data_IF_838660966339
#
_entry.id   IF_838660966339
#
_cell.length_a   1.000
_cell.length_b   1.000
_cell.length_c   1.000
_cell.angle_alpha   90.00
_cell.angle_beta   90.00
_cell.angle_gamma   90.00
#
_symmetry.space_group_name_H-M   'P 1'
#
loop_
_entity.id
_entity.type
_entity.pdbx_description
1 polymer ?
#
# COMPACT_ATOMS: atom_id res chain seq x y z
N UNK A 1 -15.66 5.56 54.94
CA UNK A 1 -16.84 5.93 55.07
C UNK A 1 -17.58 7.10 54.78
N UNK A 2 -18.58 6.75 53.65
CA UNK A 2 -19.28 7.73 53.00
C UNK A 2 -19.87 7.09 51.88
N UNK A 3 -21.03 6.27 51.65
CA UNK A 3 -21.88 5.82 50.92
C UNK A 3 -22.37 6.54 49.77
N UNK A 4 -22.50 6.03 48.45
CA UNK A 4 -22.78 6.67 47.23
C UNK A 4 -24.09 5.88 47.12
N UNK A 5 -25.56 6.32 47.02
CA UNK A 5 -26.16 5.23 46.52
C UNK A 5 -26.53 5.14 45.00
N UNK A 6 -26.26 3.85 44.77
CA UNK A 6 -27.45 3.32 43.18
C UNK A 6 -28.59 3.97 42.79
N UNK A 7 -29.02 4.65 42.21
CA UNK A 7 -29.90 4.86 41.09
C UNK A 7 -30.41 4.03 40.06
N UNK A 8 -31.57 2.74 40.60
CA UNK A 8 -32.19 1.72 39.38
C UNK A 8 -32.93 2.26 38.53
N UNK A 9 -32.50 2.55 37.45
CA UNK A 9 -33.81 3.00 36.75
C UNK A 9 -34.69 1.78 35.70
N UNK A 10 -35.97 1.88 36.47
CA UNK A 10 -36.48 0.51 35.94
C UNK A 10 -37.23 0.75 34.01
N UNK A 11 -37.13 -0.30 32.98
CA UNK A 11 -37.37 -0.39 31.94
C UNK A 11 -38.92 -0.33 31.82
N UNK A 12 -39.33 0.88 30.79
CA UNK A 12 -41.11 0.64 30.55
C UNK A 12 -41.18 -0.13 29.24
N UNK A 13 -41.74 -1.39 28.99
CA UNK A 13 -42.13 -2.41 27.83
C UNK A 13 -43.26 -1.34 27.11
N UNK A 14 -43.38 -1.14 26.33
CA UNK A 14 -44.84 -1.09 25.71
C UNK A 14 -44.91 -1.71 24.40
N UNK A 15 -45.85 -2.65 24.43
CA UNK A 15 -46.52 -3.99 23.58
C UNK A 15 -47.40 -3.11 22.80
N UNK A 16 -47.32 -3.24 21.53
CA UNK A 16 -48.87 -2.95 20.76
C UNK A 16 -48.47 -3.84 19.25
N UNK A 17 -48.95 -5.07 18.84
CA UNK A 17 -50.55 -5.22 18.71
C UNK A 17 -50.80 -5.50 17.32
N UNK A 18 -51.55 -6.45 17.26
CA UNK A 18 -51.81 -7.36 16.04
C UNK A 18 -52.06 -6.21 14.93
N UNK A 19 -52.42 -6.32 13.83
CA UNK A 19 -52.85 -6.03 12.38
C UNK A 19 -53.29 -7.04 11.76
N UNK A 20 -53.75 -7.93 11.56
CA UNK A 20 -54.56 -9.07 10.66
C UNK A 20 -54.83 -7.96 9.13
N UNK A 21 -54.27 -8.58 8.05
CA UNK A 21 -55.54 -8.28 6.86
C UNK A 21 -55.00 -9.29 5.67
N UNK A 22 -56.14 -10.46 5.33
CA UNK A 22 -55.70 -11.56 3.86
C UNK A 22 -55.91 -10.50 2.88
N UNK A 23 -55.59 -10.81 1.67
CA UNK A 23 -55.78 -11.36 1.01
C UNK A 23 -55.48 -12.13 -0.30
N UNK A 24 -56.72 -13.12 -0.57
CA UNK A 24 -56.19 -14.28 -1.35
C UNK A 24 -56.10 -14.37 -2.79
N UNK A 25 -55.21 -14.31 -3.55
CA UNK A 25 -55.33 -15.03 -5.15
C UNK A 25 -53.97 -15.66 -5.27
N UNK A 26 -53.28 -17.08 -6.06
CA UNK A 26 -54.60 -17.97 -6.31
C UNK A 26 -53.08 -18.41 -7.28
N UNK A 27 -53.28 -20.19 -6.89
CA UNK A 27 -52.42 -20.81 -8.66
C UNK A 27 -51.27 -20.94 -8.59
N UNK A 28 -50.40 -21.75 -8.15
CA UNK A 28 -50.05 -23.25 -8.80
C UNK A 28 -48.91 -23.71 -8.52
N UNK A 29 -48.99 -25.09 -7.62
CA UNK A 29 -47.63 -25.97 -7.06
C UNK A 29 -47.68 -27.08 -8.72
N UNK A 30 -46.38 -27.05 -8.40
CA UNK A 30 -45.36 -28.27 -9.70
C UNK A 30 -44.41 -28.67 -8.87
N UNK A 31 -45.29 -30.27 -7.63
CA UNK A 31 -43.79 -30.81 -7.37
C UNK A 31 -43.15 -31.97 -8.71
N UNK A 32 -42.11 -32.21 -8.69
CA UNK A 32 -41.22 -32.96 -9.19
C UNK A 32 -40.07 -33.51 -8.12
N UNK A 33 -40.47 -34.96 -7.02
CA UNK A 33 -39.69 -35.38 -6.91
C UNK A 33 -39.44 -36.09 -7.86
N UNK A 34 -38.04 -36.46 -7.89
CA UNK A 34 -37.00 -37.50 -8.60
C UNK A 34 -35.82 -37.91 -7.66
N UNK A 35 -36.13 -38.86 -7.03
CA UNK A 35 -35.45 -39.92 -6.23
C UNK A 35 -34.86 -40.51 -7.40
N UNK A 36 -33.84 -40.71 -7.94
CA UNK A 36 -33.19 -41.96 -8.71
C UNK A 36 -31.80 -42.08 -7.95
N UNK A 37 -31.42 -43.44 -7.40
CA UNK A 37 -30.43 -44.15 -6.35
C UNK A 37 -29.37 -44.33 -8.02
N UNK A 38 -28.45 -44.33 -8.18
CA UNK A 38 -27.62 -44.97 -8.69
C UNK A 38 -26.47 -45.98 -8.52
N UNK A 39 -26.39 -47.10 -7.78
CA UNK A 39 -25.69 -47.98 -7.84
C UNK A 39 -24.08 -48.03 -8.04
N UNK A 40 -23.07 -48.33 -7.42
CA UNK A 40 -21.36 -48.12 -7.92
C UNK A 40 -21.25 -49.24 -8.77
N UNK A 41 -20.51 -48.87 -9.67
CA UNK A 41 -19.55 -49.28 -10.63
C UNK A 41 -18.11 -49.37 -10.26
N UNK A 42 -18.34 -50.62 -9.33
CA UNK A 42 -16.29 -51.06 -9.26
C UNK A 42 -15.51 -51.09 -11.03
N UNK A 43 -14.60 -50.58 -10.60
CA UNK A 43 -13.66 -50.49 -12.31
C UNK A 43 -12.43 -51.59 -11.27
N UNK A 44 -12.17 -52.62 -11.64
CA UNK A 44 -10.95 -53.32 -11.29
C UNK A 44 -9.94 -53.03 -12.14
N UNK A 45 -8.93 -52.70 -11.67
CA UNK A 45 -7.86 -52.28 -12.18
C UNK A 45 -7.19 -53.35 -13.32
N UNK A 46 -6.43 -53.08 -14.30
CA UNK A 46 -5.63 -53.46 -15.11
C UNK A 46 -3.90 -52.92 -14.75
N UNK A 47 -3.95 -53.95 -14.57
CA UNK A 47 -2.05 -54.13 -14.37
C UNK A 47 -1.61 -54.28 -16.08
N UNK A 48 -0.77 -53.28 -16.51
CA UNK A 48 -0.02 -53.60 -17.94
C UNK A 48 1.55 -53.40 -17.64
N UNK A 49 1.86 -54.65 -17.49
CA UNK A 49 2.89 -55.12 -17.29
C UNK A 49 3.62 -54.43 -18.74
N UNK A 50 4.68 -53.96 -19.00
CA UNK A 50 5.21 -53.58 -19.97
C UNK A 50 6.86 -54.92 -20.00
N UNK A 51 6.53 -55.76 -20.63
CA UNK A 51 7.42 -56.69 -21.20
C UNK A 51 8.69 -56.09 -22.19
N UNK A 52 9.71 -56.29 -21.52
CA UNK A 52 11.17 -55.61 -22.09
C UNK A 52 11.40 -56.58 -23.42
N UNK A 53 11.32 -55.82 -25.11
CA UNK A 53 11.99 -56.29 -25.62
C UNK A 53 13.22 -56.32 -26.08
N UNK A 54 14.06 -57.12 -25.66
CA UNK A 54 15.48 -57.43 -26.05
C UNK A 54 15.32 -57.18 -27.68
N UNK A 55 16.23 -56.24 -28.50
CA UNK A 55 16.47 -56.60 -29.82
C UNK A 55 17.97 -57.13 -29.72
N UNK A 56 18.02 -58.15 -30.39
CA UNK A 56 19.29 -59.00 -30.92
C UNK A 56 19.91 -58.17 -32.03
N UNK A 57 21.31 -57.74 -32.34
CA UNK A 57 21.36 -57.60 -33.40
C UNK A 57 22.08 -58.05 -34.42
N UNK A 58 21.43 -57.57 -35.68
CA UNK A 58 21.71 -58.06 -36.85
C UNK A 58 22.78 -57.48 -37.39
N UNK A 59 24.34 -58.48 -37.28
CA UNK A 59 25.47 -57.83 -37.94
C UNK A 59 24.68 -58.21 -40.27
N UNK A 60 25.58 -57.08 -40.76
CA UNK A 60 25.16 -56.74 -42.15
C UNK A 60 26.75 -57.06 -42.54
N UNK A 61 26.88 -57.76 -43.28
CA UNK A 61 28.25 -57.86 -44.49
C UNK A 61 28.13 -56.40 -45.21
N UNK A 62 29.57 -56.64 -45.86
CA UNK A 62 29.47 -55.37 -46.56
C UNK A 62 30.14 -56.00 -47.86
N UNK A 63 29.49 -56.42 -48.79
CA UNK A 63 29.73 -56.34 -49.85
C UNK A 63 30.13 -55.26 -50.71
N UNK A 64 31.70 -55.01 -51.30
CA UNK A 64 31.96 -53.92 -51.92
C UNK A 64 31.66 -53.68 -53.57
N UNK A 65 31.36 -53.16 -54.13
CA UNK A 65 31.50 -52.63 -55.83
C UNK A 65 32.46 -51.61 -55.90
N UNK A 66 33.97 -52.10 -56.49
CA UNK A 66 34.95 -51.20 -57.26
C UNK A 66 33.94 -50.54 -58.42
N UNK A 67 33.82 -49.17 -58.69
CA UNK A 67 34.26 -48.58 -59.58
C UNK A 67 36.13 -47.96 -60.08
N UNK A 68 36.42 -48.58 -60.96
CA UNK A 68 37.11 -47.68 -61.43
C UNK A 68 36.90 -46.59 -62.49
N UNK A 69 37.38 -45.37 -62.05
CA UNK A 69 37.51 -44.57 -63.06
C UNK A 69 39.06 -43.76 -63.17
N UNK A 70 38.88 -43.88 -64.21
CA UNK A 70 40.42 -43.56 -64.59
C UNK A 70 41.03 -42.03 -64.58
N UNK A 71 42.11 -41.39 -64.54
CA UNK A 71 42.57 -40.36 -63.89
C UNK A 71 42.69 -38.96 -64.98
N UNK A 72 42.32 -38.18 -64.17
CA UNK A 72 42.72 -36.80 -64.86
C UNK A 72 43.81 -36.27 -63.99
N UNK A 73 45.45 -35.62 -64.61
CA UNK A 73 46.36 -35.30 -63.83
C UNK A 73 46.02 -33.91 -64.42
N UNK A 74 45.58 -32.98 -63.19
CA UNK A 74 45.63 -31.47 -63.26
C UNK A 74 47.00 -30.92 -62.55
N UNK A 75 48.05 -30.03 -63.08
CA UNK A 75 49.06 -29.26 -62.17
C UNK A 75 49.53 -29.08 -61.23
N UNK A 76 50.05 -28.96 -60.29
CA UNK A 76 50.52 -28.11 -59.57
C UNK A 76 50.91 -27.12 -59.45
N UNK A 77 49.82 -26.03 -58.94
CA UNK A 77 49.68 -24.95 -58.63
C UNK A 77 49.89 -24.74 -57.01
N UNK A 78 51.72 -23.98 -56.65
CA UNK A 78 51.98 -23.55 -55.63
C UNK A 78 51.29 -22.56 -55.01
N UNK A 79 50.09 -22.44 -54.12
CA UNK A 79 50.18 -21.15 -53.36
C UNK A 79 50.77 -21.50 -52.34
N UNK A 80 51.64 -20.55 -51.84
CA UNK A 80 51.96 -20.05 -50.40
C UNK A 80 51.38 -20.10 -49.47
N UNK A 81 51.73 -20.15 -48.39
CA UNK A 81 50.44 -20.69 -47.38
C UNK A 81 50.64 -19.35 -46.58
N UNK A 82 49.32 -19.00 -46.29
CA UNK A 82 48.16 -18.16 -45.37
C UNK A 82 48.20 -18.51 -44.06
N UNK A 83 48.80 -18.36 -43.33
CA UNK A 83 48.64 -18.52 -42.09
C UNK A 83 47.50 -18.14 -41.65
N UNK A 84 46.40 -19.49 -41.46
CA UNK A 84 45.16 -19.11 -40.87
C UNK A 84 45.52 -18.92 -39.35
N UNK A 85 45.40 -17.61 -38.48
CA UNK A 85 45.21 -17.98 -37.17
C UNK A 85 44.27 -19.14 -37.00
N UNK A 86 44.65 -19.84 -35.71
CA UNK A 86 43.49 -20.94 -35.57
C UNK A 86 42.67 -20.06 -34.24
N UNK A 87 41.48 -19.86 -34.98
CA UNK A 87 40.81 -19.26 -33.94
C UNK A 87 39.72 -19.96 -33.29
N UNK A 88 40.43 -20.41 -32.22
CA UNK A 88 39.65 -21.66 -31.35
C UNK A 88 38.05 -20.76 -31.16
N UNK A 89 37.51 -21.93 -31.57
CA UNK A 89 36.17 -21.83 -31.23
C UNK A 89 35.87 -22.65 -29.82
N UNK A 90 36.00 -21.52 -29.23
CA UNK A 90 35.11 -21.89 -27.60
C UNK A 90 33.91 -22.53 -27.97
N UNK A 91 33.91 -23.68 -27.75
CA UNK A 91 32.78 -24.34 -27.64
C UNK A 91 32.22 -23.95 -26.07
N UNK A 92 31.26 -22.86 -26.32
CA UNK A 92 30.25 -22.21 -25.19
C UNK A 92 29.36 -23.40 -24.96
N UNK A 93 29.23 -24.17 -23.50
CA UNK A 93 28.83 -25.12 -22.88
C UNK A 93 27.15 -24.60 -23.05
N UNK A 94 26.40 -25.50 -23.00
CA UNK A 94 24.80 -25.25 -23.42
C UNK A 94 24.38 -24.15 -21.64
N UNK A 95 24.01 -23.17 -22.05
CA UNK A 95 23.43 -22.07 -20.87
C UNK A 95 24.58 -20.90 -20.52
N UNK A 96 25.74 -21.11 -20.97
CA UNK A 96 26.70 -20.17 -20.50
C UNK A 96 26.65 -19.26 -21.44
N UNK A 97 26.41 -17.76 -20.97
CA UNK A 97 26.40 -16.24 -22.04
C UNK A 97 27.33 -15.28 -21.40
N UNK A 98 28.17 -15.49 -22.64
CA UNK A 98 29.65 -14.14 -22.50
C UNK A 98 28.73 -12.49 -22.49
N UNK A 99 29.27 -12.41 -21.37
CA UNK A 99 28.51 -10.70 -20.89
C UNK A 99 29.95 -9.98 -20.34
N UNK A 100 30.89 -9.40 -21.17
CA UNK A 100 32.14 -8.53 -20.99
C UNK A 100 31.91 -7.63 -19.74
N UNK A 101 32.76 -7.47 -19.15
CA UNK A 101 33.09 -6.07 -17.68
C UNK A 101 32.21 -4.87 -18.42
N UNK A 102 33.23 -4.41 -19.51
CA UNK A 102 32.33 -3.27 -20.31
C UNK A 102 30.97 -3.03 -19.81
N UNK A 103 29.86 -4.44 -20.75
CA UNK A 103 28.62 -4.01 -20.59
C UNK A 103 28.20 -4.44 -19.37
N UNK A 104 28.58 -5.31 -18.60
CA UNK A 104 28.16 -5.26 -16.85
C UNK A 104 28.39 -3.67 -16.23
N UNK A 105 29.01 -3.43 -16.78
CA UNK A 105 29.30 -1.95 -15.91
C UNK A 105 28.62 -1.20 -16.33
N UNK A 106 28.17 -0.84 -17.71
CA UNK A 106 27.17 -0.21 -19.00
C UNK A 106 25.76 -0.47 -18.33
N UNK A 107 25.31 -2.05 -18.28
CA UNK A 107 24.18 -2.29 -17.48
C UNK A 107 23.81 -2.24 -15.53
N UNK A 108 25.07 -2.01 -15.20
CA UNK A 108 25.05 -1.23 -13.68
C UNK A 108 24.94 -2.84 -12.75
N UNK A 109 25.21 -4.22 -13.29
CA UNK A 109 25.27 -5.02 -12.96
C UNK A 109 25.94 -5.45 -11.55
N UNK A 110 25.15 -5.92 -10.68
CA UNK A 110 25.41 -6.55 -8.89
C UNK A 110 25.36 -7.72 -9.21
N UNK A 111 25.87 -8.16 -8.34
CA UNK A 111 26.51 -9.67 -7.82
C UNK A 111 26.28 -9.79 -6.28
N UNK A 112 25.91 -11.13 -6.15
CA UNK A 112 25.98 -11.39 -4.76
C UNK A 112 26.41 -12.65 -4.45
N UNK A 113 26.98 -12.95 -3.29
CA UNK A 113 27.98 -14.31 -3.07
C UNK A 113 26.96 -15.07 -2.12
N UNK A 114 25.85 -15.94 -2.58
CA UNK A 114 25.04 -17.18 -1.75
C UNK A 114 25.64 -17.39 -0.36
N UNK A 115 25.22 -17.33 0.68
CA UNK A 115 25.28 -17.77 2.39
C UNK A 115 24.38 -17.98 2.33
N UNK A 116 24.42 -19.15 3.62
CA UNK A 116 23.11 -19.37 4.49
C UNK A 116 23.07 -17.90 5.60
N UNK A 117 22.05 -17.74 5.57
CA UNK A 117 21.53 -16.65 5.88
C UNK A 117 20.35 -16.54 7.20
N UNK A 118 20.11 -15.64 7.65
CA UNK A 118 18.68 -15.31 8.18
C UNK A 118 17.46 -15.01 7.26
N UNK A 119 16.53 -15.88 7.06
CA UNK A 119 15.26 -15.14 6.28
C UNK A 119 14.20 -15.42 7.17
N UNK A 120 13.34 -13.97 6.82
CA UNK A 120 11.99 -13.63 7.35
C UNK A 120 11.26 -14.56 6.84
N UNK A 121 10.50 -15.64 8.14
CA UNK A 121 9.25 -16.27 8.28
C UNK A 121 8.36 -15.53 8.11
N UNK A 122 7.24 -15.28 6.79
CA UNK A 122 6.05 -14.45 6.54
C UNK A 122 4.99 -15.14 6.48
N UNK A 123 3.91 -14.32 6.70
CA UNK A 123 2.19 -14.38 6.75
C UNK A 123 2.14 -13.52 5.49
N UNK A 124 1.97 -14.39 4.10
CA UNK A 124 1.12 -13.39 2.85
C UNK A 124 -0.37 -12.84 3.34
N UNK A 125 -0.15 -11.89 3.21
CA UNK A 125 -1.92 -11.03 2.81
C UNK A 125 -2.28 -9.85 2.12
N UNK A 126 -3.40 -9.36 2.40
CA UNK A 126 -3.90 -8.11 2.05
C UNK A 126 -3.67 -6.91 3.72
N UNK A 127 -3.35 -5.60 2.37
CA UNK A 127 -3.35 -4.53 3.74
C UNK A 127 -4.23 -3.10 2.75
N UNK A 128 -3.73 -2.25 3.61
CA UNK A 128 -4.58 -1.16 3.00
C UNK A 128 -3.21 0.03 4.31
N UNK A 129 -3.35 0.81 2.99
CA UNK A 129 -2.71 2.59 3.67
C UNK A 129 -3.47 3.10 3.94
N UNK A 130 -3.52 3.76 5.38
CA UNK A 130 -4.25 4.75 5.79
C UNK A 130 -3.35 5.55 6.40
N UNK A 131 -3.94 7.26 6.40
CA UNK A 131 -3.57 8.41 7.57
C UNK A 131 -3.46 7.83 8.60
N UNK A 132 -1.84 8.13 9.34
CA UNK A 132 -1.73 7.94 10.52
C UNK A 132 -2.39 8.84 11.63
N UNK A 133 -2.94 8.41 12.46
CA UNK A 133 -3.69 9.16 13.70
C UNK A 133 -3.46 10.46 14.07
N UNK A 134 -3.92 11.31 13.90
CA UNK A 134 -3.62 12.48 14.06
C UNK A 134 -2.71 13.49 12.79
N UNK A 135 -2.21 12.86 11.71
CA UNK A 135 -2.09 13.42 10.66
C UNK A 135 -3.47 13.66 10.00
N UNK A 136 -4.63 13.20 10.04
CA UNK A 136 -5.59 14.16 9.68
C UNK A 136 -6.50 14.75 10.02
N UNK A 137 -7.30 15.96 10.30
CA UNK A 137 -8.34 16.62 10.94
C UNK A 137 -9.25 17.27 10.23
N UNK A 138 -10.65 17.04 10.50
CA UNK A 138 -11.60 17.54 9.79
C UNK A 138 -11.61 19.27 10.57
N UNK A 139 -11.98 19.87 9.60
CA UNK A 139 -11.72 21.13 9.94
C UNK A 139 -13.41 21.57 9.46
N UNK A 140 -14.30 22.16 11.03
CA UNK A 140 -15.77 22.49 11.41
C UNK A 140 -15.91 23.84 11.38
N UNK A 141 -17.11 23.72 10.85
CA UNK A 141 -17.97 25.36 10.84
C UNK A 141 -17.95 25.56 12.44
N UNK A 142 -17.76 27.25 12.98
CA UNK A 142 -17.59 27.02 13.94
C UNK A 142 -19.06 28.04 14.23
N UNK A 143 -19.80 28.35 12.83
CA UNK A 143 -20.65 29.31 12.97
C UNK A 143 -21.89 28.77 12.04
N UNK A 144 -23.28 29.10 11.93
CA UNK A 144 -24.09 28.69 10.85
C UNK A 144 -24.16 29.89 9.96
N UNK A 145 -24.49 29.32 8.88
CA UNK A 145 -24.24 30.26 7.89
C UNK A 145 -23.81 29.92 6.58
N UNK A 146 -24.06 30.71 5.70
CA UNK A 146 -23.35 30.19 4.15
C UNK A 146 -21.81 30.58 3.61
N UNK A 147 -21.41 29.31 3.02
CA UNK A 147 -20.15 29.25 3.44
C UNK A 147 -19.95 29.93 1.89
N UNK A 148 -18.56 30.66 1.99
CA UNK A 148 -17.84 30.66 0.84
C UNK A 148 -15.90 29.82 1.29
N UNK A 149 -15.96 28.98 -0.33
CA UNK A 149 -14.55 28.23 -0.24
C UNK A 149 -13.33 29.04 -0.85
N UNK A 150 -12.48 29.29 -0.29
CA UNK A 150 -11.01 30.03 -0.41
C UNK A 150 -11.24 31.01 0.29
N UNK A 151 -9.76 31.36 0.31
CA UNK A 151 -9.38 32.96 1.53
C UNK A 151 -8.03 33.48 0.41
N UNK A 152 -7.57 34.26 0.67
CA UNK A 152 -6.20 34.86 0.66
C UNK A 152 -5.25 33.88 1.12
N UNK A 153 -5.55 32.75 -0.01
CA UNK A 153 -4.25 31.92 -0.04
C UNK A 153 -2.61 32.26 -0.69
N UNK A 154 -1.88 32.55 -0.21
CA UNK A 154 -0.45 32.87 -0.67
C UNK A 154 0.06 32.02 -1.57
N UNK A 155 -0.42 32.79 -3.25
CA UNK A 155 -0.25 32.58 -4.63
C UNK A 155 -2.05 32.79 -5.16
N UNK A 156 -2.36 33.36 -5.95
CA UNK A 156 -3.35 33.24 -6.90
C UNK A 156 -4.26 32.23 -6.89
N UNK A 157 -4.58 31.49 -5.88
CA UNK A 157 -5.58 30.55 -5.74
C UNK A 157 -6.95 31.25 -5.05
N UNK A 158 -7.32 31.16 -5.66
CA UNK A 158 -8.96 31.97 -5.37
C UNK A 158 -10.07 30.93 -4.27
N UNK A 159 -9.83 29.36 -5.26
CA UNK A 159 -10.67 28.43 -4.82
C UNK A 159 -10.26 27.82 -3.90
N UNK A 160 -10.64 26.98 -3.19
CA UNK A 160 -10.55 25.53 -2.50
C UNK A 160 -10.50 24.20 -3.07
N UNK A 161 -9.60 23.98 -3.45
CA UNK A 161 -9.74 22.48 -4.32
C UNK A 161 -8.78 21.29 -3.36
N UNK A 162 -9.48 19.79 -3.92
CA UNK A 162 -8.47 18.75 -3.58
C UNK A 162 -7.02 19.23 -3.66
N UNK A 163 -5.93 18.60 -3.02
CA UNK A 163 -4.35 18.64 -3.12
C UNK A 163 -3.88 20.35 -3.33
N UNK A 164 -4.81 21.41 -2.66
CA UNK A 164 -4.45 22.41 -2.43
C UNK A 164 -3.55 23.08 -0.91
N UNK A 165 -2.36 22.94 -1.07
CA UNK A 165 -1.49 23.23 0.11
C UNK A 165 -2.32 24.76 0.76
N UNK A 166 -1.98 24.28 2.50
CA UNK A 166 -2.58 25.28 3.63
C UNK A 166 -1.86 25.42 4.46
N UNK A 167 -1.34 26.10 4.94
CA UNK A 167 -0.88 26.40 6.21
C UNK A 167 -1.57 26.35 7.77
N UNK A 168 -0.96 26.01 8.63
CA UNK A 168 -1.81 26.48 9.92
C UNK A 168 -2.14 27.48 9.88
N UNK A 169 -3.27 28.00 10.56
CA UNK A 169 -4.01 29.33 10.87
C UNK A 169 -4.44 30.07 9.28
N UNK A 170 -4.50 29.24 8.61
CA UNK A 170 -4.36 29.88 7.20
C UNK A 170 -6.16 29.73 6.74
N UNK A 171 -6.69 30.89 6.75
CA UNK A 171 -7.84 30.34 6.38
C UNK A 171 -8.58 30.25 5.00
N UNK A 172 -8.77 28.95 5.03
CA UNK A 172 -9.63 28.38 4.04
C UNK A 172 -11.13 28.64 3.36
N UNK A 173 -11.96 29.27 3.97
CA UNK A 173 -13.53 29.48 3.78
C UNK A 173 -13.66 30.87 4.62
N UNK A 174 -14.62 31.25 4.56
CA UNK A 174 -15.43 32.33 5.34
C UNK A 174 -16.85 31.81 5.71
N UNK A 175 -17.84 31.87 6.49
CA UNK A 175 -18.96 31.67 6.92
C UNK A 175 -19.85 33.04 6.90
N UNK A 176 -20.50 33.48 6.83
CA UNK A 176 -21.32 34.62 6.64
C UNK A 176 -22.60 34.41 6.95
N UNK A 177 -23.09 34.88 8.32
CA UNK A 177 -24.37 34.94 8.80
C UNK A 177 -24.75 36.16 9.03
N UNK A 178 -24.71 37.07 8.01
CA UNK A 178 -25.26 38.49 7.61
C UNK A 178 -26.65 37.90 6.89
N UNK A 179 -27.75 38.75 7.79
CA UNK A 179 -29.13 38.65 6.74
C UNK A 179 -29.95 36.88 7.38
N UNK A 180 -29.43 36.51 8.65
CA UNK A 180 -29.86 35.09 9.04
C UNK A 180 -30.57 35.34 9.84
N UNK A 181 -31.99 34.90 9.98
CA UNK A 181 -33.11 34.99 11.13
C UNK A 181 -32.63 34.87 12.57
N UNK A 182 -31.52 34.15 12.75
CA UNK A 182 -30.45 34.19 13.75
C UNK A 182 -29.31 35.26 13.97
N UNK A 183 -29.65 35.84 13.13
CA UNK A 183 -28.64 37.38 13.24
C UNK A 183 -26.89 37.05 13.18
N UNK A 184 -26.15 38.00 13.06
CA UNK A 184 -24.47 37.98 12.80
C UNK A 184 -24.18 37.49 14.04
N UNK A 185 -23.15 36.71 14.48
CA UNK A 185 -22.67 36.31 15.98
C UNK A 185 -21.94 37.60 16.19
N UNK A 186 -21.26 38.01 14.99
CA UNK A 186 -20.20 39.25 15.47
C UNK A 186 -20.58 40.06 16.24
N UNK A 187 -21.94 40.90 15.36
CA UNK A 187 -22.32 41.72 15.29
C UNK A 187 -23.45 41.91 16.96
N UNK A 188 -23.49 40.51 17.28
CA UNK A 188 -24.08 40.38 18.61
C UNK A 188 -23.39 40.28 19.73
N UNK A 189 -22.40 39.97 19.99
CA UNK A 189 -21.00 39.94 20.69
C UNK A 189 -20.55 41.13 20.48
N UNK A 190 -20.37 41.49 19.56
CA UNK A 190 -20.14 43.01 20.27
C UNK A 190 -21.06 44.53 20.70
N UNK A 191 -22.31 44.23 20.20
CA UNK A 191 -23.38 44.72 20.93
C UNK A 191 -23.49 44.32 22.47
N UNK A 192 -23.40 43.07 22.77
CA UNK A 192 -23.18 42.78 24.43
C UNK A 192 -22.18 42.97 25.13
N UNK A 193 -21.10 42.63 24.31
CA UNK A 193 -19.70 43.49 24.72
C UNK A 193 -19.95 44.54 25.16
N UNK A 194 -20.29 45.99 24.20
CA UNK A 194 -20.57 47.25 24.46
C UNK A 194 -21.42 47.91 25.59
N UNK A 195 -22.87 47.13 25.64
CA UNK A 195 -23.26 47.10 26.84
C UNK A 195 -23.16 46.93 28.04
N UNK A 196 -22.69 45.54 28.35
CA UNK A 196 -21.58 45.03 29.53
C UNK A 196 -20.84 46.41 29.79
N UNK A 197 -19.73 46.68 28.78
CA UNK A 197 -18.67 47.47 28.97
C UNK A 197 -19.23 49.08 29.45
N UNK A 198 -20.27 49.63 29.39
CA UNK A 198 -20.74 50.54 30.00
C UNK A 198 -21.77 50.90 30.89
N UNK A 199 -21.88 49.21 31.21
CA UNK A 199 -22.66 49.06 33.24
C UNK A 199 -21.44 48.87 33.86
N UNK A 200 -20.83 48.47 33.34
CA UNK A 200 -19.24 48.18 34.22
C UNK A 200 -18.62 49.37 34.65
N UNK A 201 -18.69 50.70 33.28
CA UNK A 201 -17.78 51.87 34.11
C UNK A 201 -18.86 52.54 34.90
N UNK A 202 -20.00 52.36 34.60
CA UNK A 202 -21.18 53.03 35.85
C UNK A 202 -21.18 52.29 36.69
N UNK A 203 -20.86 51.04 37.38
CA UNK A 203 -21.07 50.43 38.50
C UNK A 203 -19.28 50.92 38.96
N UNK A 204 -18.05 50.74 38.34
CA UNK A 204 -16.75 51.68 38.66
C UNK A 204 -16.97 52.92 39.25
N UNK A 205 -17.75 53.75 38.75
CA UNK A 205 -17.76 55.28 38.91
C UNK A 205 -18.46 55.35 40.65
N UNK A 206 -20.15 54.08 40.64
CA UNK A 206 -20.65 54.51 41.59
C UNK A 206 -20.29 53.34 42.88
N UNK A 207 -19.40 53.01 42.88
CA UNK A 207 -18.30 51.61 43.92
C UNK A 207 -17.82 53.06 44.55
N UNK A 208 -17.12 53.85 43.73
CA UNK A 208 -16.01 54.94 44.59
C UNK A 208 -16.88 55.89 45.27
N UNK A 209 -17.80 56.37 45.44
CA UNK A 209 -18.67 57.10 46.36
C UNK A 209 -19.76 56.39 46.81
N UNK A 210 -19.50 54.86 47.10
CA UNK A 210 -19.99 53.93 47.94
C UNK A 210 -21.61 53.73 48.01
N UNK A 211 -22.15 54.31 46.31
CA UNK A 211 -23.68 54.09 45.57
C UNK A 211 -23.80 52.91 44.96
N UNK A 212 -23.08 51.81 45.09
CA UNK A 212 -23.66 50.26 45.21
C UNK A 212 -23.13 49.40 45.93
N UNK A 213 -23.41 48.44 45.85
CA UNK A 213 -22.59 47.25 46.85
C UNK A 213 -21.79 46.49 45.71
N UNK A 214 -20.79 45.94 46.80
CA UNK A 214 -19.54 45.51 46.00
C UNK A 214 -20.37 44.21 45.56
N UNK A 215 -21.27 43.44 45.83
CA UNK A 215 -22.04 42.31 45.18
C UNK A 215 -22.44 42.82 43.80
N UNK A 216 -22.84 44.20 43.54
CA UNK A 216 -23.40 44.61 42.22
C UNK A 216 -22.64 44.90 41.37
N UNK A 217 -21.21 45.51 42.08
CA UNK A 217 -19.96 45.77 40.95
C UNK A 217 -19.17 44.39 40.54
N UNK A 218 -19.51 43.84 41.41
CA UNK A 218 -18.94 42.27 41.39
C UNK A 218 -19.27 41.37 40.02
N UNK A 219 -21.14 41.61 40.22
CA UNK A 219 -21.65 41.08 38.87
C UNK A 219 -21.34 41.90 37.66
N UNK A 220 -21.27 43.41 37.54
CA UNK A 220 -21.08 43.89 36.49
C UNK A 220 -19.67 43.81 35.86
N UNK A 221 -18.55 43.48 36.54
CA UNK A 221 -17.62 43.22 36.25
C UNK A 221 -17.64 41.58 35.62
N UNK A 222 -18.04 41.21 36.14
CA UNK A 222 -18.48 39.48 35.64
C UNK A 222 -19.34 39.39 34.27
N UNK A 223 -20.05 40.27 34.12
CA UNK A 223 -21.02 40.06 32.97
C UNK A 223 -20.16 41.02 31.72
N UNK A 224 -18.95 41.77 32.24
CA UNK A 224 -18.13 42.75 31.02
C UNK A 224 -16.80 41.54 30.67
N UNK A 225 -16.31 40.99 31.76
CA UNK A 225 -15.41 39.93 31.51
C UNK A 225 -15.92 38.58 30.60
N UNK A 226 -17.51 37.94 30.69
CA UNK A 226 -17.61 37.19 30.02
C UNK A 226 -18.21 37.78 28.32
N UNK A 227 -18.67 38.62 28.63
CA UNK A 227 -19.23 39.43 27.12
C UNK A 227 -17.95 39.96 26.53
N UNK A 228 -16.94 40.36 27.08
CA UNK A 228 -15.42 40.44 26.17
C UNK A 228 -15.00 39.17 25.44
N UNK A 229 -14.94 38.17 26.53
CA UNK A 229 -14.16 36.47 25.98
C UNK A 229 -14.99 36.55 24.94
N UNK A 230 -16.43 36.50 24.77
CA UNK A 230 -17.12 36.24 23.82
C UNK A 230 -16.99 36.92 22.83
N UNK A 231 -16.67 38.38 22.52
CA UNK A 231 -16.32 39.33 21.57
C UNK A 231 -15.11 39.04 21.03
N UNK A 232 -14.06 38.99 21.82
CA UNK A 232 -12.46 38.67 21.52
C UNK A 232 -12.72 37.33 20.75
N UNK A 233 -13.34 36.01 21.05
CA UNK A 233 -14.00 34.66 20.22
C UNK A 233 -14.00 34.74 18.98
N UNK A 234 -15.03 36.20 18.74
CA UNK A 234 -15.23 35.97 17.04
C UNK A 234 -14.60 37.49 16.39
N UNK A 235 -14.20 37.90 16.93
CA UNK A 235 -13.50 39.30 16.69
C UNK A 235 -12.14 39.02 16.07
N UNK A 236 -11.42 38.03 16.59
CA UNK A 236 -10.34 37.56 16.13
C UNK A 236 -10.35 36.97 14.74
N UNK A 237 -11.42 36.14 14.36
CA UNK A 237 -11.77 35.58 12.99
C UNK A 237 -12.23 36.26 11.98
N UNK A 238 -13.15 37.07 12.33
CA UNK A 238 -14.34 38.12 11.58
C UNK A 238 -13.35 38.99 10.65
N UNK A 239 -13.99 38.91 9.49
CA UNK A 239 -13.51 39.34 8.13
C UNK A 239 -14.88 40.41 7.57
N UNK A 240 -14.46 41.42 6.47
CA UNK A 240 -15.07 42.42 6.24
C UNK A 240 -16.43 41.06 5.48
N UNK A 241 -16.26 39.99 4.91
CA UNK A 241 -17.54 39.29 4.53
C UNK A 241 -17.67 38.32 5.52
N UNK A 242 -17.37 38.10 6.52
CA UNK A 242 -18.07 36.78 8.21
C UNK A 242 -16.54 36.53 8.47
N UNK A 243 -17.04 35.76 9.28
CA UNK A 243 -16.15 34.60 10.05
C UNK A 243 -15.03 33.41 9.41
N UNK A 244 -14.24 33.66 9.76
CA UNK A 244 -12.92 33.00 8.56
C UNK A 244 -12.77 31.50 9.44
N UNK A 245 -13.25 30.59 8.39
CA UNK A 245 -12.72 29.17 8.87
C UNK A 245 -10.93 28.73 8.85
N UNK A 246 -10.32 28.84 9.66
CA UNK A 246 -9.20 28.58 9.85
C UNK A 246 -8.68 26.88 9.69
N UNK A 247 -7.56 26.73 9.12
CA UNK A 247 -6.75 25.79 9.03
C UNK A 247 -6.39 24.97 10.12
N UNK A 248 -6.23 23.98 11.02
CA UNK A 248 -5.67 24.14 11.95
C UNK A 248 -4.75 22.92 11.84
N UNK A 249 -3.88 23.11 10.84
CA UNK A 249 -2.79 21.99 10.46
C UNK A 249 -1.95 22.44 9.31
N UNK A 250 -0.06 22.36 9.22
CA UNK A 250 -0.24 22.51 7.41
C UNK A 250 -0.02 20.92 7.09
N UNK A 251 -0.63 21.32 5.84
CA UNK A 251 -0.65 20.21 5.15
C UNK A 251 -1.37 20.27 3.69
N UNK A 252 -2.22 19.56 3.33
CA UNK A 252 -2.66 19.49 1.92
C UNK A 252 -4.46 19.20 2.21
N UNK A 253 -5.40 20.02 1.72
CA UNK A 253 -6.73 19.76 1.68
C UNK A 253 -6.93 18.40 0.97
N UNK A 254 -7.32 17.30 1.90
CA UNK A 254 -7.81 16.00 1.19
C UNK A 254 -8.99 16.02 0.51
N UNK A 255 -9.72 16.67 0.94
CA UNK A 255 -11.26 16.61 0.67
C UNK A 255 -12.01 17.46 0.94
N UNK A 256 -13.01 18.83 -0.05
CA UNK A 256 -14.24 19.54 0.53
C UNK A 256 -15.14 18.54 0.64
N UNK A 257 -16.02 18.55 1.54
CA UNK A 257 -17.08 18.35 2.08
C UNK A 257 -18.32 19.26 1.83
N UNK A 258 -18.26 20.37 1.56
CA UNK A 258 -19.42 21.12 1.14
C UNK A 258 -19.00 21.85 -0.47
N UNK A 259 -20.33 22.72 -0.83
CA UNK A 259 -20.61 23.24 -1.90
C UNK A 259 -20.18 24.77 -1.45
N UNK A 260 -19.60 25.53 -2.62
CA UNK A 260 -19.42 27.03 -2.61
C UNK A 260 -21.40 27.78 -2.58
N UNK A 261 -21.51 28.66 -1.30
CA UNK A 261 -22.91 28.95 -1.12
C UNK A 261 -23.63 27.89 -0.20
N UNK A 262 -23.60 26.45 0.12
CA UNK A 262 -24.16 26.11 1.21
C UNK A 262 -24.79 26.68 1.97
N UNK A 263 -25.61 26.15 3.11
CA UNK A 263 -25.41 26.39 3.94
C UNK A 263 -24.92 25.28 5.21
N UNK A 264 -24.23 25.66 5.92
CA UNK A 264 -23.55 25.07 7.01
C UNK A 264 -24.21 25.49 8.51
N UNK A 265 -23.91 23.92 9.07
CA UNK A 265 -24.36 24.44 10.53
C UNK A 265 -23.39 24.25 11.72
N UNK A 266 -23.37 24.79 12.96
CA UNK A 266 -22.19 24.65 13.77
C UNK A 266 -21.50 23.48 13.71
N UNK A 267 -20.31 23.29 14.07
CA UNK A 267 -19.84 21.58 13.96
C UNK A 267 -19.91 20.87 12.73
N UNK A 268 -20.83 21.35 12.03
CA UNK A 268 -20.78 20.58 10.24
C UNK A 268 -19.20 20.38 9.99
N UNK A 269 -18.88 19.50 9.51
CA UNK A 269 -17.55 19.42 8.78
C UNK A 269 -17.60 19.80 7.03
N UNK A 270 -16.54 20.39 7.04
CA UNK A 270 -16.14 21.50 5.86
C UNK A 270 -15.20 20.95 4.57
N UNK A 271 -13.87 20.32 5.34
CA UNK A 271 -12.82 20.11 4.73
C UNK A 271 -12.12 18.83 5.53
N UNK A 272 -11.36 18.05 5.00
CA UNK A 272 -10.48 17.51 5.35
C UNK A 272 -9.28 17.71 5.08
N UNK A 273 -7.89 18.14 6.07
CA UNK A 273 -6.83 18.86 5.95
C UNK A 273 -5.81 17.54 6.25
N UNK A 274 -5.12 17.34 5.53
CA UNK A 274 -4.21 15.61 5.69
C UNK A 274 -2.57 16.94 5.78
N UNK A 275 -1.29 15.93 6.80
CA UNK A 275 0.02 16.64 6.66
C UNK A 275 0.70 15.44 5.99
N UNK A 276 -0.01 14.08 6.12
CA UNK A 276 0.58 13.29 4.78
C UNK A 276 1.66 12.83 5.13
N UNK A 277 2.32 12.67 6.23
CA UNK A 277 4.01 12.60 7.00
C UNK A 277 3.80 11.62 7.55
N UNK A 278 3.32 11.01 8.45
CA UNK A 278 2.89 9.56 8.84
C UNK A 278 1.48 8.65 8.21
N UNK A 279 2.25 6.92 7.85
CA UNK A 279 1.03 6.48 7.57
C UNK A 279 0.85 5.14 8.63
N UNK A 280 -0.03 4.39 8.27
CA UNK A 280 -0.52 3.78 8.98
C UNK A 280 -0.58 2.02 7.83
N UNK A 281 -0.07 1.04 8.31
CA UNK A 281 -0.48 -0.09 7.05
C UNK A 281 -1.54 -0.73 8.01
N UNK A 282 -2.49 -1.03 7.64
CA UNK A 282 -3.58 -2.11 8.51
C UNK A 282 -3.45 -3.28 7.34
N UNK A 283 -2.78 -4.69 8.49
CA UNK A 283 -3.00 -5.78 7.45
C UNK A 283 -3.93 -6.87 7.99
N UNK A 284 -4.89 -7.43 6.91
CA UNK A 284 -5.54 -7.80 7.59
C UNK A 284 -5.35 -9.18 7.78
N UNK A 285 -4.62 -9.69 9.12
CA UNK A 285 -4.32 -11.16 9.69
C UNK A 285 -5.63 -12.05 9.44
N UNK A 286 -5.47 -13.33 8.44
CA UNK A 286 -6.93 -14.14 8.75
C UNK A 286 -6.53 -14.57 9.79
N UNK A 287 -7.59 -15.30 10.66
CA UNK A 287 -8.41 -15.41 12.40
C UNK A 287 -6.95 -16.97 12.21
N UNK A 288 -7.05 -17.80 11.25
CA UNK A 288 -6.88 -19.09 11.34
C UNK A 288 -4.70 -18.76 11.64
N UNK A 289 -4.03 -17.36 11.82
CA UNK A 289 -3.04 -17.27 12.11
C UNK A 289 -3.32 -16.60 13.40
N UNK A 290 -3.92 -16.80 14.00
CA UNK A 290 -4.15 -16.20 15.59
C UNK A 290 -2.99 -16.13 16.56
N UNK A 291 -2.84 -17.48 16.73
CA UNK A 291 -1.52 -18.21 17.27
C UNK A 291 -0.59 -17.40 16.57
N UNK A 292 0.05 -16.67 15.73
CA UNK A 292 1.01 -16.22 15.07
C UNK A 292 1.03 -14.56 15.16
N UNK A 293 -0.13 -13.76 15.93
CA UNK A 293 -0.35 -12.30 15.94
C UNK A 293 0.57 -11.87 17.06
N UNK A 294 1.17 -12.94 17.95
CA UNK A 294 1.60 -11.93 19.03
C UNK A 294 3.49 -12.31 18.39
N UNK A 295 3.64 -13.14 17.77
CA UNK A 295 5.17 -13.11 16.86
C UNK A 295 5.57 -11.84 15.77
N UNK A 296 4.15 -11.47 15.14
CA UNK A 296 4.56 -10.65 14.41
C UNK A 296 5.40 -9.75 14.89
N UNK A 297 6.72 -9.18 14.21
CA UNK A 297 7.76 -8.43 14.62
C UNK A 297 8.23 -7.38 13.41
N UNK A 298 7.66 -7.67 12.66
CA UNK A 298 7.58 -6.82 11.55
C UNK A 298 6.97 -6.61 9.74
N UNK A 299 6.92 -6.45 9.05
CA UNK A 299 5.96 -6.20 7.42
C UNK A 299 6.63 -5.40 6.46
N UNK A 300 6.69 -6.52 5.43
CA UNK A 300 7.20 -5.63 4.01
C UNK A 300 5.71 -5.61 3.39
N UNK A 301 5.31 -4.07 2.86
CA UNK A 301 4.36 -4.06 1.95
C UNK A 301 4.78 -4.16 0.52
N UNK A 302 3.83 -4.31 -0.59
CA UNK A 302 4.21 -3.91 -2.30
C UNK A 302 2.68 -2.90 -2.06
N UNK A 303 2.53 -1.67 -2.62
CA UNK A 303 1.55 -1.26 -3.08
C UNK A 303 1.08 -1.45 -4.40
N UNK A 304 -0.30 -1.51 -4.50
CA UNK A 304 -0.87 -1.96 -5.68
C UNK A 304 -0.34 -1.25 -7.21
N UNK A 305 0.04 -0.32 -7.29
CA UNK A 305 0.42 0.94 -7.93
C UNK A 305 1.77 0.78 -8.43
N UNK A 306 2.46 -0.23 -7.56
CA UNK A 306 3.78 -0.51 -7.62
C UNK A 306 4.68 -2.16 -7.63
N UNK A 307 5.96 -2.13 -8.39
CA UNK A 307 6.36 -3.50 -8.31
C UNK A 307 7.21 -3.26 -7.11
N UNK A 308 8.15 -2.45 -6.62
CA UNK A 308 8.32 -2.36 -5.32
C UNK A 308 7.74 -2.66 -4.25
N UNK A 309 8.76 -3.44 -3.64
CA UNK A 309 8.64 -4.09 -1.77
C UNK A 309 9.49 -2.99 -1.02
N UNK A 310 8.52 -2.49 0.01
CA UNK A 310 9.10 -1.86 0.64
C UNK A 310 8.94 -2.24 2.19
N UNK A 311 10.07 -2.14 2.91
CA UNK A 311 10.08 -2.87 4.57
C UNK A 311 9.30 -1.46 5.28
N UNK A 312 8.72 -1.81 6.23
CA UNK A 312 7.92 -1.30 7.32
C UNK A 312 9.51 -0.64 8.22
N UNK A 313 10.68 -1.22 8.18
CA UNK A 313 11.40 -1.12 8.90
C UNK A 313 12.67 -0.03 8.63
N UNK A 314 12.40 -0.04 7.47
CA UNK A 314 13.82 0.70 6.59
C UNK A 314 12.77 2.32 6.30
N UNK A 315 11.73 2.33 6.42
CA UNK A 315 10.86 3.30 6.76
C UNK A 315 10.96 4.14 8.04
N UNK A 316 11.39 3.45 8.68
CA UNK A 316 11.62 4.31 10.12
C UNK A 316 10.05 3.85 11.38
N UNK A 317 9.62 2.61 10.60
CA UNK A 317 7.89 2.58 11.31
C UNK A 317 8.52 1.03 12.05
N UNK A 318 7.33 0.63 12.54
CA UNK A 318 6.97 -0.03 13.77
C UNK A 318 5.52 -0.39 13.83
N UNK A 319 5.54 -2.17 14.46
CA UNK A 319 3.85 -2.39 14.81
C UNK A 319 3.14 -1.61 15.85
N UNK A 320 2.32 -1.32 15.81
CA UNK A 320 1.63 -0.36 16.76
C UNK A 320 0.52 -1.35 17.38
N UNK A 321 -0.11 -1.93 17.02
CA UNK A 321 -1.08 -3.51 17.36
C UNK A 321 -1.21 -4.26 16.50
N UNK A 322 -1.17 -5.15 17.38
CA UNK A 322 -1.94 -6.45 16.57
C UNK A 322 -3.52 -6.70 17.85
N UNK A 323 -4.92 -6.62 16.68
CA UNK A 323 -5.80 -6.41 16.96
C UNK A 323 -6.11 -7.72 17.90
N UNK A 324 -6.98 -8.02 18.75
CA UNK A 324 -7.17 -9.10 19.91
C UNK A 324 -8.59 -9.68 19.34
N UNK A 325 -9.19 -9.20 18.25
CA UNK A 325 -10.63 -9.52 17.67
C UNK A 325 -10.71 -9.28 16.60
N UNK A 326 -11.21 -9.79 15.83
CA UNK A 326 -12.23 -9.59 14.50
C UNK A 326 -12.80 -8.28 14.51
N UNK A 327 -12.89 -7.58 13.63
CA UNK A 327 -14.51 -6.67 12.74
C UNK A 327 -15.68 -7.44 12.67
N UNK A 328 -16.45 -6.97 13.33
CA UNK A 328 -17.87 -7.60 13.51
C UNK A 328 -17.95 -7.27 11.80
N UNK A 329 -18.66 -9.12 10.96
CA UNK A 329 -18.44 -9.69 9.79
C UNK A 329 -17.43 -9.83 8.90
N UNK A 330 -15.81 -9.76 9.98
CA UNK A 330 -14.79 -9.98 8.95
C UNK A 330 -14.16 -11.25 9.38
N UNK A 331 -13.52 -11.61 9.09
CA UNK A 331 -12.50 -13.03 9.37
C UNK A 331 -11.12 -12.19 9.32
N UNK A 332 -10.74 -11.28 9.89
CA UNK A 332 -9.53 -11.19 9.51
C UNK A 332 -9.62 -9.95 11.06
N UNK A 333 -7.71 -9.84 11.03
CA UNK A 333 -7.95 -9.37 12.83
C UNK A 333 -6.43 -8.70 12.28
N UNK A 334 -6.85 -7.13 12.30
CA UNK A 334 -6.15 -6.27 12.30
C UNK A 334 -4.89 -5.93 12.89
N UNK A 335 -3.58 -6.28 11.77
CA UNK A 335 -2.51 -5.76 12.36
C UNK A 335 -1.91 -4.96 12.14
N UNK A 336 -1.58 -3.67 13.09
CA UNK A 336 -1.53 -2.09 12.58
C UNK A 336 -0.44 -1.73 12.95
N UNK A 337 0.94 -1.65 11.57
CA UNK A 337 2.02 0.00 11.77
C UNK A 337 1.86 0.43 11.12
N UNK A 338 2.67 1.70 11.66
CA UNK A 338 2.99 2.75 11.84
C UNK A 338 4.41 3.35 11.23
N UNK A 339 4.66 4.23 10.19
CA UNK A 339 5.72 4.35 9.13
C UNK A 339 6.15 5.70 8.69
N UNK A 340 6.92 6.81 8.35
CA UNK A 340 6.99 7.76 7.63
C UNK A 340 7.06 7.72 6.60
N UNK A 341 5.93 8.43 5.85
CA UNK A 341 6.06 8.90 4.70
C UNK A 341 6.85 9.52 3.58
N UNK A 342 8.29 8.42 3.41
CA UNK A 342 9.56 9.11 2.62
C UNK A 342 9.29 8.87 1.18
N UNK A 343 8.58 7.99 1.07
CA UNK A 343 8.30 7.05 -0.85
C UNK A 343 7.19 8.06 -1.45
N UNK A 344 6.00 8.89 -0.92
CA UNK A 344 5.25 9.62 -1.69
C UNK A 344 3.99 8.48 -1.48
N UNK A 345 4.07 7.76 -0.46
CA UNK A 345 2.80 6.91 -0.42
C UNK A 345 1.05 7.21 -0.80
N UNK A 346 0.45 6.69 -1.06
CA UNK A 346 -1.43 7.11 -1.25
C UNK A 346 -1.96 6.68 -0.44
N UNK A 347 -2.31 7.51 0.68
CA UNK A 347 -3.53 6.83 1.88
C UNK A 347 -4.59 6.60 0.86
N UNK A 348 -5.20 5.30 1.32
CA UNK A 348 -6.23 4.52 1.07
C UNK A 348 -5.93 3.23 -0.44
N UNK A 349 -4.72 3.12 -0.33
CA UNK A 349 -4.24 2.50 -1.53
C UNK A 349 -3.84 0.84 -0.77
N UNK A 350 -4.47 0.31 -1.47
CA UNK A 350 -4.52 -1.46 -1.52
C UNK A 350 -2.60 -1.58 -1.08
N UNK A 351 -2.42 -2.72 -0.60
CA UNK A 351 -0.97 -3.29 -0.89
C UNK A 351 -1.11 -4.65 -0.45
N UNK A 352 -0.31 -5.33 -1.00
CA UNK A 352 0.22 -6.93 -0.55
C UNK A 352 1.06 -6.89 0.50
N UNK A 353 0.88 -7.80 1.74
CA UNK A 353 1.68 -7.59 3.32
C UNK A 353 2.24 -8.89 3.18
N UNK A 354 3.56 -9.09 3.40
CA UNK A 354 4.17 -9.99 4.21
C UNK A 354 4.51 -9.69 5.77
N UNK A 355 3.46 -10.34 6.49
CA UNK A 355 4.07 -10.40 7.85
C UNK A 355 5.10 -10.75 8.61
N UNK A 356 5.97 -10.42 8.97
CA UNK A 356 6.97 -11.02 9.21
C UNK A 356 7.19 -11.99 10.73
N UNK A 357 7.09 -13.16 11.31
CA UNK A 357 6.93 -13.77 12.31
C UNK A 357 8.04 -13.94 12.77
N UNK A 358 9.30 -13.96 12.51
CA UNK A 358 10.61 -14.14 13.00
C UNK A 358 11.53 -14.61 12.05
N UNK A 359 12.41 -14.94 11.93
CA UNK A 359 13.86 -15.75 11.50
C UNK A 359 14.21 -17.21 11.00
N UNK A 360 14.11 -17.28 10.26
CA UNK A 360 14.85 -18.77 10.10
C UNK A 360 16.06 -18.58 9.68
N UNK A 361 17.29 -19.28 10.47
CA UNK A 361 18.54 -19.74 10.23
C UNK A 361 19.16 -20.30 9.16
N UNK A 362 20.30 -20.10 8.08
CA UNK A 362 20.75 -20.83 7.76
C UNK A 362 20.16 -21.46 5.92
N UNK A 363 19.32 -20.41 5.58
CA UNK A 363 18.17 -20.43 4.55
C UNK A 363 19.23 -19.77 3.27
N UNK A 364 19.45 -20.32 2.22
CA UNK A 364 19.74 -19.58 1.26
C UNK A 364 18.76 -18.96 0.45
N UNK A 365 19.06 -17.76 0.00
CA UNK A 365 17.84 -16.86 -0.48
C UNK A 365 18.24 -15.75 -1.30
N UNK A 366 17.91 -15.44 -2.75
CA UNK A 366 18.00 -14.66 -3.39
C UNK A 366 17.42 -12.98 -3.43
N UNK A 367 17.76 -11.81 -3.75
CA UNK A 367 16.53 -11.15 -3.95
C UNK A 367 15.60 -11.24 -5.19
N UNK A 368 14.55 -10.75 -5.17
CA UNK A 368 13.49 -10.96 -6.18
C UNK A 368 13.99 -10.73 -7.39
N UNK A 369 14.92 -9.62 -7.45
CA UNK A 369 15.14 -9.05 -8.95
C UNK A 369 16.39 -10.09 -9.54
N UNK A 370 17.05 -11.01 -8.71
CA UNK A 370 17.93 -12.03 -9.39
C UNK A 370 17.36 -13.40 -10.13
N UNK A 371 15.36 -13.13 -10.11
CA UNK A 371 15.16 -14.36 -10.74
C UNK A 371 14.37 -13.89 -11.76
N UNK A 372 14.65 -15.33 -12.78
CA UNK A 372 13.71 -14.57 -13.99
C UNK A 372 13.09 -15.81 -14.21
N UNK A 373 11.75 -15.65 -14.42
CA UNK A 373 10.82 -16.96 -14.76
C UNK A 373 10.83 -16.46 -15.97
N UNK A 374 10.62 -18.12 -16.49
CA UNK A 374 9.93 -18.31 -18.23
C UNK A 374 9.28 -19.29 -18.04
N UNK A 375 8.04 -19.73 -18.59
CA UNK A 375 7.23 -20.79 -18.86
C UNK A 375 7.25 -21.41 -17.40
N UNK A 376 7.15 -20.86 -16.18
CA UNK A 376 7.10 -21.26 -14.83
C UNK A 376 8.15 -21.71 -14.18
N UNK A 377 9.48 -21.50 -14.90
CA UNK A 377 10.26 -22.33 -14.43
C UNK A 377 11.65 -21.40 -13.84
N UNK A 378 11.88 -20.80 -12.96
CA UNK A 378 13.01 -20.16 -12.13
C UNK A 378 13.71 -20.06 -12.21
N UNK A 379 14.80 -19.40 -12.92
CA UNK A 379 16.40 -18.92 -13.10
C UNK A 379 17.25 -18.09 -12.60
N UNK A 380 18.28 -18.42 -12.13
CA UNK A 380 19.46 -17.09 -12.05
C UNK A 380 20.70 -17.30 -12.57
N UNK A 381 21.72 -16.09 -12.77
CA UNK A 381 22.73 -16.31 -13.91
C UNK A 381 23.87 -16.23 -12.33
N UNK A 382 24.79 -17.13 -12.53
CA UNK A 382 25.57 -17.53 -11.61
C UNK A 382 27.22 -17.09 -12.72
N UNK A 383 28.22 -15.97 -11.67
CA UNK A 383 28.50 -16.10 -12.64
C UNK A 383 29.91 -16.87 -12.13
N UNK A 384 30.03 -17.16 -13.55
CA UNK A 384 31.57 -18.42 -13.26
C UNK A 384 32.79 -17.34 -13.39
N UNK A 385 32.92 -16.51 -14.27
CA UNK A 385 34.36 -16.18 -14.70
C UNK A 385 34.14 -14.38 -14.70
N UNK A 386 35.50 -13.59 -14.74
CA UNK A 386 34.96 -12.30 -14.59
C UNK A 386 34.00 -12.03 -16.46
N UNK A 387 33.94 -12.49 -17.29
CA UNK A 387 32.69 -12.76 -18.22
C UNK A 387 31.78 -13.12 -18.36
N UNK A 388 31.46 -14.36 -17.93
CA UNK A 388 30.62 -15.46 -18.31
C UNK A 388 30.05 -15.80 -17.24
N UNK A 389 28.79 -16.29 -17.14
CA UNK A 389 27.28 -16.19 -16.67
C UNK A 389 26.72 -17.57 -17.00
N UNK A 390 26.17 -18.35 -16.13
CA UNK A 390 25.71 -19.44 -16.11
C UNK A 390 24.01 -19.43 -15.95
N UNK A 391 23.57 -19.67 -16.69
CA UNK A 391 21.69 -19.89 -16.40
C UNK A 391 21.83 -21.22 -15.54
N UNK A 392 21.40 -20.93 -14.18
CA UNK A 392 21.46 -22.13 -13.40
C UNK A 392 19.58 -21.96 -12.78
N UNK A 393 18.91 -23.06 -13.14
CA UNK A 393 17.76 -23.43 -12.98
C UNK A 393 17.55 -23.62 -11.04
N UNK A 394 16.59 -23.04 -10.76
CA UNK A 394 15.94 -22.93 -9.30
C UNK A 394 14.63 -23.54 -8.99
N UNK A 395 14.56 -23.95 -7.61
CA UNK A 395 13.83 -24.21 -7.35
C UNK A 395 13.31 -23.54 -5.82
N UNK A 396 12.39 -22.40 -6.36
CA UNK A 396 12.09 -21.30 -5.11
C UNK A 396 11.12 -22.13 -4.04
N UNK A 397 11.40 -21.44 -3.17
CA UNK A 397 10.93 -21.42 -1.89
C UNK A 397 9.48 -20.04 -1.38
N UNK A 398 9.83 -19.91 0.44
CA UNK A 398 9.09 -18.91 0.54
C UNK A 398 9.61 -17.38 -0.16
N UNK A 399 8.64 -16.43 -0.29
CA UNK A 399 8.92 -14.55 -0.66
C UNK A 399 8.75 -14.23 0.79
N UNK A 400 9.92 -13.18 0.98
CA UNK A 400 9.46 -12.09 2.13
C UNK A 400 8.89 -11.18 1.41
N UNK A 401 8.66 -10.89 0.09
CA UNK A 401 8.42 -10.12 -0.98
C UNK A 401 10.16 -8.81 -1.11
N UNK A 402 10.86 -9.16 -0.45
CA UNK A 402 12.19 -8.53 -0.95
C UNK A 402 13.25 -9.86 -1.41
N UNK A 403 13.10 -10.78 -0.51
CA UNK A 403 14.09 -11.86 -0.82
C UNK A 403 13.43 -13.81 -1.15
N UNK A 404 13.41 -14.10 -2.23
CA UNK A 404 13.03 -15.33 -2.61
C UNK A 404 14.06 -16.89 -1.81
N UNK A 405 13.56 -17.42 -0.55
CA UNK A 405 14.01 -18.73 -0.78
C UNK A 405 14.40 -20.01 -1.64
N UNK A 406 15.90 -19.86 -1.64
CA UNK A 406 16.01 -20.98 -2.80
C UNK A 406 16.49 -22.73 -1.98
N UNK A 407 15.33 -23.84 -2.14
CA UNK A 407 15.25 -24.77 -1.60
C UNK A 407 16.44 -25.72 -2.76
N UNK A 408 16.59 -25.38 -4.33
CA UNK A 408 17.64 -26.10 -5.01
C UNK A 408 17.88 -25.44 -5.83
N UNK A 409 19.28 -26.00 -6.58
CA UNK A 409 19.93 -25.19 -7.52
C UNK A 409 20.64 -24.26 -7.52
N UNK A 410 21.29 -23.67 -5.99
CA UNK A 410 22.20 -23.15 -5.71
C UNK A 410 22.93 -23.24 -4.38
N UNK A 411 24.56 -23.37 -4.22
CA UNK A 411 25.16 -23.98 -3.17
C UNK A 411 25.74 -22.39 -2.43
N UNK A 412 26.00 -22.40 -1.02
CA UNK A 412 26.65 -21.28 -0.72
C UNK A 412 28.64 -21.39 -1.25
N UNK A 413 28.59 -19.87 -1.31
CA UNK A 413 29.69 -19.32 -2.47
C UNK A 413 29.37 -19.47 -3.85
N UNK A 414 28.23 -19.86 -4.47
CA UNK A 414 27.81 -19.11 -5.48
C UNK A 414 27.42 -17.58 -5.68
N UNK A 415 28.27 -16.92 -6.57
CA UNK A 415 28.21 -15.74 -7.65
C UNK A 415 26.91 -15.50 -7.99
N UNK A 416 25.67 -14.50 -7.70
CA UNK A 416 24.95 -14.90 -8.52
C UNK A 416 24.26 -12.78 -8.56
N UNK A 417 23.49 -13.24 -9.86
CA UNK A 417 23.67 -11.78 -10.37
C UNK A 417 22.43 -11.25 -9.81
N UNK A 418 22.40 -9.73 -9.15
CA UNK A 418 20.91 -9.66 -8.03
C UNK A 418 20.88 -8.34 -8.78
N UNK A 419 21.22 -7.68 -9.66
CA UNK A 419 20.98 -6.67 -9.92
C UNK A 419 21.48 -6.70 -11.75
N UNK A 420 20.34 -6.26 -12.90
CA UNK A 420 21.18 -6.24 -14.14
C UNK A 420 20.50 -8.03 -14.84
N UNK A 421 20.10 -9.01 -14.10
CA UNK A 421 20.15 -10.22 -14.64
C UNK A 421 19.36 -10.46 -15.99
N UNK A 422 18.56 -9.69 -15.94
CA UNK A 422 17.45 -9.40 -17.36
C UNK A 422 18.30 -8.87 -18.51
N UNK A 423 19.16 -8.11 -18.41
CA UNK A 423 20.19 -7.63 -19.13
C UNK A 423 21.15 -9.30 -19.53
N UNK A 424 21.65 -9.68 -18.67
CA UNK A 424 22.30 -11.30 -18.83
C UNK A 424 21.69 -11.20 -19.64
N UNK A 425 20.40 -12.18 -19.48
CA UNK A 425 19.15 -13.08 -20.61
C UNK A 425 19.21 -12.42 -21.93
N UNK A 426 19.21 -11.01 -21.70
CA UNK A 426 18.51 -10.22 -23.35
C UNK A 426 20.22 -10.74 -23.79
N UNK A 427 21.49 -10.56 -23.70
CA UNK A 427 22.70 -11.04 -24.38
C UNK A 427 22.42 -12.33 -24.90
N UNK A 428 22.05 -13.75 -23.71
CA UNK A 428 21.71 -14.81 -24.59
C UNK A 428 21.12 -15.23 -25.80
N UNK A 429 20.20 -14.28 -25.83
CA UNK A 429 19.40 -14.41 -26.69
C UNK A 429 19.47 -13.93 -27.88
N UNK A 430 20.51 -12.92 -28.00
CA UNK A 430 21.61 -11.96 -28.85
C UNK A 430 22.61 -12.64 -29.62
N UNK A 431 23.13 -13.22 -28.79
CA UNK A 431 24.04 -14.51 -29.27
C UNK A 431 24.02 -15.64 -29.77
N UNK A 432 22.73 -16.38 -30.25
CA UNK A 432 22.20 -17.37 -29.96
C UNK A 432 21.25 -17.31 -31.34
N UNK A 433 21.33 -16.21 -32.40
CA UNK A 433 20.61 -15.75 -33.44
C UNK A 433 22.49 -15.63 -34.57
N UNK A 434 22.18 -16.86 -35.09
CA UNK A 434 23.14 -16.84 -36.36
C UNK A 434 22.97 -15.31 -36.91
N UNK A 435 24.33 -15.02 -36.99
CA UNK A 435 24.49 -14.01 -38.21
C UNK A 435 24.42 -14.22 -39.69
N UNK A 436 22.93 -13.84 -40.30
CA UNK A 436 23.24 -13.78 -41.48
C UNK A 436 23.79 -13.06 -42.22
N UNK A 437 25.35 -13.86 -42.70
CA UNK A 437 26.35 -12.78 -43.93
C UNK A 437 25.63 -12.93 -45.13
N UNK A 438 24.75 -12.17 -45.57
CA UNK A 438 24.89 -12.08 -46.95
C UNK A 438 26.01 -11.50 -47.58
N UNK A 439 26.85 -11.72 -47.56
CA UNK A 439 27.78 -11.66 -49.07
C UNK A 439 26.93 -10.92 -50.26
N UNK A 440 27.10 -9.95 -50.93
CA UNK A 440 26.51 -9.42 -52.30
C UNK A 440 27.65 -9.21 -53.15
#
# INVERSE_FOLDING_TARGET
MKHIPYYLVAGLMMAVGCGNNNNKTGSEAHDHEHTEAHAGHNHEGHDHDCDSHDHEGHNHEAEGYSHDHEGHSHDAHNHEGHSHDSHEEHAHEPGVVEFTEERAKAAGLETEIVKGGAFSAVIRTSGEILPAQGDETAVVATTSGVITLGGKAAGNQSRLLPGSRVAEGQAIAVISAKNMADGDPVAKSAAAYEAAKKEFERAESLIKVNAISQKAYDQAKKEYETAKAEYDAYASKAGAKGLSLMSPMTGYVKEVLVNEGDYVTSGQPVAIVSQNRRLQLRADLPEKYWASANRIIGANFRPSYSEETYSVKNLGGRMISAGRSAAQGSFYIPVIFEFNNTGNFIPGAFCEMYLIEGQKDNIISVPETALIEEQGVYSVYVKICKTEYRKQEVKIGESDGLRREILKGLNEGDEVVTVGAYQVKLASVASAIPGHSHEH
#
